data_IF_360501878979
#
_entry.id   IF_360501878979
#
_cell.length_a   1.000
_cell.length_b   1.000
_cell.length_c   1.000
_cell.angle_alpha   90.00
_cell.angle_beta   90.00
_cell.angle_gamma   90.00
#
_symmetry.space_group_name_H-M   'P 1'
#
loop_
_entity.id
_entity.type
_entity.pdbx_description
1 polymer ?
#
# COMPACT_ATOMS: atom_id res chain seq x y z
N UNK A 1 -19.22 40.17 6.28
CA UNK A 1 -18.55 39.28 5.66
C UNK A 1 -19.76 38.18 4.68
N UNK A 2 -19.52 38.23 3.16
CA UNK A 2 -20.94 37.05 2.79
C UNK A 2 -19.59 35.90 2.46
N UNK A 3 -20.69 35.43 3.39
CA UNK A 3 -20.35 33.85 3.27
C UNK A 3 -20.84 32.86 2.28
N UNK A 4 -20.46 33.32 1.00
CA UNK A 4 -20.42 32.93 -0.50
C UNK A 4 -19.94 32.08 -0.87
N UNK A 5 -18.34 31.85 -0.37
CA UNK A 5 -17.36 30.96 -0.26
C UNK A 5 -17.22 30.12 0.41
N UNK A 6 -16.49 28.45 0.56
CA UNK A 6 -16.25 27.35 0.92
C UNK A 6 -15.15 27.77 1.29
N UNK A 7 -14.75 28.30 2.76
CA UNK A 7 -13.45 28.51 2.93
C UNK A 7 -12.59 27.85 4.13
N UNK A 8 -13.03 26.23 4.45
CA UNK A 8 -13.20 25.96 5.43
C UNK A 8 -12.55 24.36 4.91
N UNK A 9 -12.90 23.94 3.52
CA UNK A 9 -12.66 22.46 3.19
C UNK A 9 -10.77 22.94 2.84
N UNK A 10 -10.39 21.91 3.15
CA UNK A 10 -8.90 21.95 2.89
C UNK A 10 -8.72 20.85 1.54
N UNK A 11 -8.33 21.55 0.62
CA UNK A 11 -8.03 21.10 -0.77
C UNK A 11 -6.34 20.60 -0.70
N UNK A 12 -5.96 19.74 -1.17
CA UNK A 12 -5.06 19.35 -1.81
C UNK A 12 -4.57 19.48 -3.23
N UNK A 13 -4.24 20.34 -3.82
CA UNK A 13 -4.13 20.65 -4.86
C UNK A 13 -2.83 20.61 -5.61
N UNK A 14 -3.15 20.00 -6.78
CA UNK A 14 -1.85 19.45 -7.88
C UNK A 14 -1.55 20.60 -8.88
N UNK A 15 -0.48 20.68 -8.68
CA UNK A 15 0.03 21.89 -10.65
C UNK A 15 -0.84 21.73 -11.43
N UNK A 16 -1.67 20.33 -12.03
CA UNK A 16 -2.69 20.51 -12.98
C UNK A 16 -3.73 20.90 -12.62
N UNK A 17 -4.07 20.90 -11.15
CA UNK A 17 -5.81 21.48 -10.79
C UNK A 17 -5.36 22.96 -10.88
N UNK A 18 -4.54 23.62 -10.50
CA UNK A 18 -4.52 25.18 -10.17
C UNK A 18 -4.34 25.78 -11.47
N UNK A 19 -3.64 24.98 -12.52
CA UNK A 19 -3.29 25.41 -14.06
C UNK A 19 -4.55 25.72 -14.89
N UNK A 20 -5.81 24.19 -14.66
CA UNK A 20 -7.10 24.31 -14.82
C UNK A 20 -7.60 25.24 -14.23
N UNK A 21 -7.64 25.48 -13.24
CA UNK A 21 -8.51 26.95 -12.52
C UNK A 21 -8.29 28.04 -12.88
N UNK A 22 -7.03 28.60 -13.23
CA UNK A 22 -6.82 29.81 -13.74
C UNK A 22 -6.63 30.21 -14.97
N UNK A 23 -6.97 28.72 -15.73
CA UNK A 23 -7.42 29.00 -17.09
C UNK A 23 -8.76 28.78 -16.92
N UNK A 24 -9.72 28.57 -16.74
CA UNK A 24 -10.78 28.41 -16.29
C UNK A 24 -11.01 30.46 -15.74
N UNK A 25 -10.65 30.62 -14.85
CA UNK A 25 -10.60 32.37 -14.51
C UNK A 25 -10.28 33.36 -15.74
N UNK A 26 -9.06 32.87 -16.16
CA UNK A 26 -8.14 33.95 -17.31
C UNK A 26 -9.67 33.69 -18.84
N UNK A 27 -9.96 32.68 -18.99
CA UNK A 27 -11.19 32.56 -19.93
C UNK A 27 -12.49 33.56 -19.91
N UNK A 28 -12.97 33.12 -18.60
CA UNK A 28 -13.72 34.45 -17.92
C UNK A 28 -13.63 36.16 -18.27
N UNK A 29 -12.83 35.98 -18.98
CA UNK A 29 -12.37 37.53 -19.04
C UNK A 29 -12.77 37.81 -20.93
N UNK A 30 -13.75 38.96 -20.90
CA UNK A 30 -13.85 39.18 -22.05
C UNK A 30 -13.33 39.95 -22.71
N UNK A 31 -12.96 39.82 -24.32
CA UNK A 31 -12.21 40.69 -24.66
C UNK A 31 -12.93 41.44 -25.99
N UNK A 32 -13.25 42.85 -25.69
CA UNK A 32 -13.86 43.44 -26.69
C UNK A 32 -12.75 44.73 -27.96
N UNK A 33 -13.05 45.28 -28.54
CA UNK A 33 -12.42 46.15 -29.25
C UNK A 33 -11.30 46.51 -28.62
N UNK A 34 -12.04 47.14 -27.68
CA UNK A 34 -11.20 48.59 -26.84
C UNK A 34 -10.68 48.35 -25.57
N UNK A 35 -11.63 47.25 -24.90
CA UNK A 35 -11.19 46.96 -23.48
C UNK A 35 -11.00 45.32 -23.04
N UNK A 36 -10.49 45.17 -21.90
CA UNK A 36 -11.25 43.92 -21.78
C UNK A 36 -11.36 43.85 -20.07
N UNK A 37 -12.52 42.79 -20.03
CA UNK A 37 -13.06 43.17 -18.80
C UNK A 37 -13.30 41.59 -17.86
N UNK A 38 -12.94 41.34 -16.59
CA UNK A 38 -13.27 40.84 -15.27
C UNK A 38 -14.92 40.81 -14.58
N UNK A 39 -15.91 40.09 -15.01
CA UNK A 39 -16.96 40.89 -14.40
C UNK A 39 -18.08 41.64 -15.86
N UNK A 40 -19.06 41.65 -15.36
CA UNK A 40 -20.29 42.49 -16.16
C UNK A 40 -20.01 44.38 -16.57
N UNK A 41 -19.49 44.43 -17.60
CA UNK A 41 -19.60 45.62 -17.94
C UNK A 41 -20.57 45.93 -18.91
N UNK A 42 -21.22 47.08 -18.98
CA UNK A 42 -22.49 47.77 -19.92
C UNK A 42 -22.22 48.51 -20.76
N UNK A 43 -21.84 49.91 -20.17
CA UNK A 43 -21.62 50.67 -21.34
C UNK A 43 -20.71 51.73 -21.01
N UNK A 44 -19.92 52.44 -19.60
CA UNK A 44 -19.04 53.56 -19.73
C UNK A 44 -17.73 53.07 -19.07
N UNK A 45 -18.16 52.73 -17.93
CA UNK A 45 -16.90 52.28 -16.87
C UNK A 45 -17.15 51.45 -15.81
N UNK A 46 -16.44 50.68 -15.27
CA UNK A 46 -16.27 49.78 -14.26
C UNK A 46 -16.66 50.26 -12.71
N UNK A 47 -17.93 50.73 -12.48
CA UNK A 47 -17.51 51.52 -11.16
C UNK A 47 -18.46 50.94 -10.56
N UNK A 48 -19.74 50.10 -11.06
CA UNK A 48 -20.80 49.30 -10.27
C UNK A 48 -22.11 50.01 -10.00
N UNK A 49 -22.41 50.92 -10.62
CA UNK A 49 -23.34 51.63 -11.39
C UNK A 49 -23.92 50.83 -12.06
N UNK A 50 -25.56 50.70 -11.89
CA UNK A 50 -26.69 49.72 -12.03
C UNK A 50 -26.50 49.96 -14.12
N UNK A 51 -26.55 50.95 -14.64
CA UNK A 51 -25.89 51.10 -16.00
C UNK A 51 -24.55 51.31 -16.31
N UNK A 52 -23.89 51.00 -15.65
CA UNK A 52 -22.10 51.14 -16.10
C UNK A 52 -21.63 49.37 -15.81
N UNK A 53 -21.85 48.82 -14.82
CA UNK A 53 -21.44 47.44 -14.32
C UNK A 53 -20.74 47.29 -13.43
N UNK A 54 -20.52 45.66 -12.75
CA UNK A 54 -19.66 45.33 -12.07
C UNK A 54 -18.59 44.89 -12.90
N UNK A 55 -17.87 45.14 -12.56
CA UNK A 55 -16.15 44.87 -13.28
C UNK A 55 -14.46 44.98 -12.97
N UNK A 56 -13.49 44.75 -13.76
CA UNK A 56 -12.57 45.17 -13.52
C UNK A 56 -11.91 45.34 -15.10
N UNK A 57 -11.72 46.24 -15.21
CA UNK A 57 -10.57 46.80 -16.77
C UNK A 57 -9.06 45.80 -16.13
N UNK A 58 -8.76 45.68 -17.59
CA UNK A 58 -7.16 44.90 -18.01
C UNK A 58 -6.61 45.69 -18.72
N UNK A 59 -6.07 46.65 -18.24
CA UNK A 59 -5.38 48.03 -18.93
C UNK A 59 -4.26 47.23 -19.78
N UNK A 60 -3.35 46.08 -19.43
CA UNK A 60 -1.86 45.29 -19.92
C UNK A 60 -1.80 44.16 -20.56
N UNK A 61 -3.15 44.08 -21.41
CA UNK A 61 -3.61 43.52 -22.70
C UNK A 61 -3.98 43.80 -23.55
N UNK A 62 -4.17 43.84 -24.87
CA UNK A 62 -4.93 44.32 -26.00
C UNK A 62 -5.97 43.04 -26.34
N UNK A 63 -6.32 43.71 -27.55
CA UNK A 63 -7.53 42.72 -28.47
C UNK A 63 -6.91 41.42 -28.64
N UNK A 64 -5.24 41.75 -29.67
CA UNK A 64 -5.12 40.63 -30.03
C UNK A 64 -3.49 39.79 -29.16
N UNK A 65 -2.92 40.41 -28.10
CA UNK A 65 -2.23 40.16 -27.51
C UNK A 65 -2.31 40.40 -25.81
N UNK A 66 -1.05 39.68 -25.06
CA UNK A 66 -1.31 39.68 -23.83
C UNK A 66 -2.04 38.55 -23.27
N UNK A 67 -1.25 37.70 -22.43
CA UNK A 67 -2.07 36.75 -21.72
C UNK A 67 -2.71 36.81 -19.87
N UNK A 68 -3.84 37.20 -19.49
CA UNK A 68 -4.29 37.29 -18.35
C UNK A 68 -3.40 36.60 -17.12
N UNK A 69 -2.84 35.62 -17.29
CA UNK A 69 -2.35 34.83 -16.73
C UNK A 69 -0.82 35.43 -16.23
N UNK A 70 -0.22 36.03 -17.49
CA UNK A 70 0.61 36.97 -17.00
C UNK A 70 0.64 38.51 -16.37
N UNK A 71 -0.37 38.90 -17.58
CA UNK A 71 -0.75 40.63 -16.86
C UNK A 71 -1.94 40.63 -15.37
N UNK A 72 -2.28 40.26 -14.95
CA UNK A 72 -2.89 39.79 -13.61
C UNK A 72 -1.81 39.41 -12.73
N UNK A 73 -1.19 40.26 -12.04
CA UNK A 73 -0.38 39.94 -10.49
C UNK A 73 -0.59 38.71 -9.96
N UNK A 74 -1.79 38.59 -9.39
CA UNK A 74 -2.11 37.23 -8.66
C UNK A 74 -2.48 36.28 -9.35
N UNK A 75 -2.37 36.05 -10.42
CA UNK A 75 -2.86 34.87 -11.43
C UNK A 75 -1.54 34.46 -11.83
N UNK A 76 -0.32 35.24 -12.07
CA UNK A 76 1.41 35.08 -12.36
C UNK A 76 1.54 34.25 -11.19
N UNK A 77 1.55 34.79 -10.11
CA UNK A 77 2.06 34.23 -8.78
C UNK A 77 1.45 32.52 -8.27
N UNK A 78 0.04 32.68 -9.09
CA UNK A 78 -0.45 30.89 -8.70
C UNK A 78 -0.18 30.46 -9.72
N UNK A 79 0.46 30.51 -10.58
CA UNK A 79 1.28 30.56 -12.25
C UNK A 79 2.18 29.61 -11.82
N UNK A 80 3.65 30.35 -11.36
CA UNK A 80 4.54 30.04 -10.07
C UNK A 80 4.32 29.64 -9.46
N UNK A 81 3.62 29.07 -8.29
CA UNK A 81 3.11 28.14 -7.51
C UNK A 81 2.73 26.87 -8.16
N UNK A 82 2.42 26.83 -9.45
CA UNK A 82 1.89 25.67 -10.14
C UNK A 82 2.93 24.70 -11.07
N UNK A 83 3.94 25.75 -10.82
CA UNK A 83 5.58 25.34 -10.94
C UNK A 83 6.08 24.81 -10.40
N UNK A 84 6.04 25.54 -9.36
CA UNK A 84 6.70 24.92 -8.12
C UNK A 84 6.22 23.57 -7.58
N UNK A 85 4.83 23.07 -7.61
CA UNK A 85 4.00 22.11 -7.15
C UNK A 85 4.54 20.89 -8.62
N UNK A 86 4.93 21.58 -9.32
CA UNK A 86 4.97 20.20 -10.66
C UNK A 86 6.45 19.79 -10.23
N UNK A 87 7.36 20.64 -10.10
CA UNK A 87 8.83 20.19 -9.66
C UNK A 87 8.48 19.28 -8.24
N UNK A 88 7.56 20.09 -7.04
CA UNK A 88 7.76 18.73 -6.13
C UNK A 88 6.84 17.30 -6.82
N UNK A 89 6.05 17.15 -7.36
CA UNK A 89 5.25 16.27 -7.46
C UNK A 89 6.32 15.26 -8.53
N UNK A 90 7.20 15.72 -9.15
CA UNK A 90 7.45 14.92 -9.78
C UNK A 90 9.23 14.92 -9.18
N UNK A 91 9.75 14.87 -8.11
CA UNK A 91 10.72 14.84 -6.91
C UNK A 91 10.00 13.70 -5.90
N UNK A 92 8.63 14.08 -5.95
CA UNK A 92 7.97 12.61 -4.88
C UNK A 92 7.72 11.39 -5.99
N UNK A 93 7.50 11.52 -7.10
CA UNK A 93 7.43 10.23 -8.02
C UNK A 93 8.71 9.60 -8.10
N UNK A 94 10.30 10.20 -8.10
CA UNK A 94 11.22 9.67 -8.20
C UNK A 94 11.21 9.18 -7.01
N UNK A 95 11.24 9.71 -5.86
CA UNK A 95 11.13 9.81 -4.32
C UNK A 95 10.62 8.06 -4.17
N UNK A 96 9.78 8.05 -4.58
CA UNK A 96 8.73 6.61 -4.27
C UNK A 96 9.10 5.61 -5.10
N UNK A 97 9.75 6.17 -6.22
CA UNK A 97 10.31 4.63 -7.21
C UNK A 97 11.16 4.43 -6.42
N UNK A 98 12.26 4.73 -5.82
CA UNK A 98 13.62 4.58 -5.42
C UNK A 98 13.50 3.91 -4.16
N UNK A 99 12.50 4.48 -3.31
CA UNK A 99 11.98 3.69 -2.03
C UNK A 99 11.37 1.76 -2.62
N UNK A 100 10.52 1.92 -3.26
CA UNK A 100 9.92 0.37 -4.23
C UNK A 100 11.33 -0.54 -4.75
N UNK A 101 12.14 0.31 -5.06
CA UNK A 101 13.54 -0.37 -5.88
C UNK A 101 13.84 -0.69 -4.50
N UNK A 102 14.16 -0.05 -3.79
CA UNK A 102 15.20 -0.32 -1.98
C UNK A 102 14.38 -1.58 -1.74
N UNK A 103 13.16 -1.26 -1.26
CA UNK A 103 12.13 -2.24 -0.30
C UNK A 103 12.42 -3.59 -0.80
N UNK A 104 11.68 -3.89 -2.54
CA UNK A 104 12.42 -5.08 -3.42
C UNK A 104 13.37 -5.39 -3.24
N UNK A 105 14.76 -5.30 -3.34
CA UNK A 105 16.40 -5.49 -3.34
C UNK A 105 16.42 -5.67 -1.65
N UNK A 106 15.27 -5.42 -0.33
CA UNK A 106 15.24 -5.95 0.97
C UNK A 106 14.84 -6.74 1.22
N UNK A 107 13.62 -7.39 0.48
CA UNK A 107 12.65 -8.13 0.71
C UNK A 107 12.93 -9.70 -0.07
N UNK A 108 14.40 -9.87 -0.89
CA UNK A 108 14.73 -10.65 -1.19
C UNK A 108 15.87 -11.36 -0.23
N UNK A 109 16.85 -10.54 0.07
CA UNK A 109 17.82 -11.32 0.47
C UNK A 109 17.63 -11.82 1.95
N UNK A 110 16.12 -10.82 2.76
CA UNK A 110 15.84 -11.02 4.00
C UNK A 110 14.94 -12.61 3.97
N UNK A 111 14.41 -13.20 2.72
CA UNK A 111 14.17 -14.85 2.98
C UNK A 111 15.43 -15.59 2.90
N UNK A 112 16.38 -15.15 2.43
CA UNK A 112 17.91 -16.20 1.74
C UNK A 112 18.71 -15.87 3.00
N UNK A 113 18.65 -15.07 3.59
CA UNK A 113 19.96 -14.65 4.82
C UNK A 113 19.20 -15.22 6.36
N UNK A 114 17.38 -15.04 6.70
CA UNK A 114 17.05 -15.97 7.59
C UNK A 114 16.23 -16.72 6.61
N UNK A 115 16.59 -17.77 5.70
CA UNK A 115 16.10 -19.12 5.98
C UNK A 115 17.22 -19.73 6.94
N UNK A 116 16.32 -19.90 7.79
CA UNK A 116 17.22 -21.14 8.39
C UNK A 116 17.77 -22.17 7.77
N UNK A 117 19.00 -23.04 7.68
CA UNK A 117 19.33 -23.70 6.93
C UNK A 117 18.22 -24.98 7.30
N UNK A 118 17.70 -25.58 5.99
CA UNK A 118 17.25 -26.38 6.07
C UNK A 118 18.88 -27.62 6.42
N UNK A 119 18.29 -27.87 7.34
CA UNK A 119 19.77 -28.95 7.77
C UNK A 119 19.39 -29.88 6.35
N UNK A 120 21.07 -29.27 6.15
CA UNK A 120 21.63 -30.63 5.02
C UNK A 120 21.15 -32.16 5.86
N UNK A 121 20.10 -33.08 4.72
CA UNK A 121 20.51 -34.65 4.99
C UNK A 121 21.38 -35.04 5.17
N UNK A 122 22.33 -34.85 6.51
CA UNK A 122 23.38 -35.79 6.65
C UNK A 122 23.38 -37.12 5.90
N UNK A 123 24.20 -37.35 4.77
CA UNK A 123 24.46 -38.55 4.18
C UNK A 123 25.15 -39.08 4.61
N UNK A 124 24.10 -40.29 5.78
CA UNK A 124 25.13 -40.66 7.12
C UNK A 124 23.94 -41.95 6.80
N UNK A 125 23.97 -42.94 5.55
CA UNK A 125 24.12 -44.32 5.98
C UNK A 125 23.40 -44.55 6.81
N UNK A 126 21.69 -45.30 6.19
CA UNK A 126 20.91 -46.13 7.18
C UNK A 126 21.48 -46.92 8.37
N UNK A 127 21.79 -46.55 9.49
CA UNK A 127 22.15 -47.48 10.60
C UNK A 127 21.15 -46.81 11.92
N UNK A 128 20.52 -45.61 12.17
CA UNK A 128 20.10 -45.20 13.24
C UNK A 128 17.94 -45.53 13.04
N UNK A 129 17.31 -45.97 12.35
CA UNK A 129 16.19 -46.33 12.46
C UNK A 129 15.80 -47.77 12.26
N UNK A 130 16.23 -48.51 13.06
CA UNK A 130 15.85 -49.89 13.55
C UNK A 130 15.67 -50.37 15.05
N UNK A 131 16.49 -49.35 15.63
CA UNK A 131 15.91 -49.14 17.59
C UNK A 131 14.84 -48.48 18.15
N UNK A 132 14.23 -47.43 17.53
CA UNK A 132 12.74 -47.46 17.60
C UNK A 132 11.78 -47.82 17.10
N UNK A 133 12.28 -49.02 16.68
CA UNK A 133 11.36 -49.64 15.49
C UNK A 133 10.92 -50.86 16.55
N UNK A 134 12.13 -51.18 16.96
CA UNK A 134 12.12 -52.68 17.73
C UNK A 134 11.57 -52.54 18.66
N UNK A 135 11.83 -51.13 19.79
CA UNK A 135 11.01 -50.91 21.04
C UNK A 135 9.69 -50.59 21.10
N UNK A 136 9.04 -50.43 20.06
CA UNK A 136 7.29 -50.03 19.96
C UNK A 136 6.80 -50.94 19.73
N UNK A 137 7.82 -52.02 18.89
CA UNK A 137 7.18 -53.17 18.47
C UNK A 137 7.02 -54.20 19.29
N UNK A 138 7.95 -54.39 20.38
CA UNK A 138 8.04 -55.43 21.43
C UNK A 138 7.21 -54.96 22.51
N UNK A 139 6.96 -53.50 23.03
CA UNK A 139 6.32 -53.03 24.00
C UNK A 139 4.75 -53.75 23.15
N UNK A 140 4.63 -53.57 22.78
CA UNK A 140 2.84 -53.81 21.93
C UNK A 140 2.76 -55.40 21.69
N UNK A 141 3.76 -56.25 21.28
CA UNK A 141 3.46 -57.50 21.03
C UNK A 141 3.92 -58.56 22.65
N UNK A 142 4.12 -57.57 23.84
CA UNK A 142 4.07 -57.94 25.22
C UNK A 142 2.60 -57.84 25.43
N UNK A 143 1.94 -56.72 25.34
CA UNK A 143 0.51 -56.56 25.84
C UNK A 143 -0.34 -57.51 24.99
N UNK A 144 -0.07 -57.84 23.36
CA UNK A 144 -0.85 -59.03 22.78
C UNK A 144 -0.66 -60.20 23.34
N UNK A 145 0.26 -60.70 24.11
CA UNK A 145 0.55 -62.09 24.97
C UNK A 145 -0.02 -61.70 26.22
N UNK A 146 0.42 -60.70 27.03
CA UNK A 146 -0.96 -60.72 28.25
C UNK A 146 -2.17 -60.70 28.12
N UNK A 147 -2.88 -60.23 27.11
CA UNK A 147 -4.11 -60.20 26.71
C UNK A 147 -4.43 -61.76 26.51
N UNK A 148 -4.08 -63.13 26.01
CA UNK A 148 -4.53 -64.11 25.76
C UNK A 148 -4.44 -64.44 27.68
N UNK A 149 -5.59 -64.95 27.72
CA UNK A 149 -6.15 -65.41 29.20
C UNK A 149 -6.36 -66.94 29.32
N UNK A 150 -6.18 -67.59 28.07
CA UNK A 150 -6.35 -69.10 27.84
C UNK A 150 -4.84 -69.80 27.64
N UNK A 151 -4.74 -70.90 28.59
CA UNK A 151 -3.08 -71.71 27.86
C UNK A 151 -2.82 -72.40 26.91
N UNK A 152 -4.24 -72.89 26.27
CA UNK A 152 -4.40 -73.61 24.94
C UNK A 152 -4.03 -72.88 24.09
N UNK A 153 -4.87 -71.36 23.98
CA UNK A 153 -4.26 -70.67 22.66
C UNK A 153 -2.77 -69.32 22.70
N UNK A 154 -2.16 -69.66 23.56
CA UNK A 154 -1.34 -69.11 23.88
C UNK A 154 -0.06 -70.16 23.54
N UNK A 155 -0.16 -71.15 23.64
CA UNK A 155 0.82 -72.41 23.19
C UNK A 155 0.27 -72.65 21.53
N UNK A 156 -0.67 -72.27 20.92
CA UNK A 156 -0.91 -72.34 19.60
C UNK A 156 0.15 -70.68 18.91
N UNK A 157 0.49 -70.46 19.37
CA UNK A 157 1.21 -68.74 18.93
C UNK A 157 2.47 -68.97 19.79
N UNK A 158 3.41 -69.71 18.62
CA UNK A 158 4.29 -69.94 18.51
C UNK A 158 5.56 -68.88 18.99
N UNK A 159 4.86 -67.50 19.11
CA UNK A 159 5.53 -65.92 19.46
C UNK A 159 5.42 -65.60 20.92
N UNK A 160 4.87 -66.52 21.79
CA UNK A 160 4.22 -65.88 22.99
C UNK A 160 4.76 -67.83 24.24
N UNK A 161 4.93 -67.63 25.19
CA UNK A 161 5.36 -68.24 26.05
C UNK A 161 4.78 -68.38 27.42
N UNK A 162 3.80 -69.46 27.70
CA UNK A 162 2.51 -69.37 28.76
C UNK A 162 3.49 -69.71 30.11
N UNK A 163 3.26 -68.66 30.72
CA UNK A 163 4.14 -68.85 32.47
C UNK A 163 2.99 -69.48 33.52
N UNK A 164 3.05 -70.73 33.82
CA UNK A 164 2.13 -71.10 34.74
C UNK A 164 2.65 -70.13 36.51
N UNK A 165 1.82 -69.64 37.08
CA UNK A 165 2.47 -69.02 38.45
C UNK A 165 1.85 -70.56 39.02
N UNK A 166 2.81 -71.01 39.67
CA UNK A 166 2.13 -72.23 40.50
C UNK A 166 2.10 -71.72 41.71
N UNK A 167 1.01 -71.40 42.48
CA UNK A 167 0.91 -71.27 43.25
C UNK A 167 1.09 -72.23 44.77
N UNK A 168 1.85 -71.71 45.93
CA UNK A 168 2.23 -71.21 47.43
C UNK A 168 3.60 -70.96 47.38
N UNK A 169 2.90 -69.90 49.10
CA UNK A 169 4.35 -69.12 49.52
C UNK A 169 4.98 -69.96 50.65
N UNK A 170 5.75 -69.52 51.88
CA UNK A 170 6.46 -68.25 51.80
C UNK A 170 7.28 -68.02 52.22
N UNK A 171 8.12 -67.20 52.06
CA UNK A 171 9.32 -66.28 52.31
C UNK A 171 10.71 -67.12 51.17
#
# INVERSE_FOLDING_TARGET
MLGLCDRYSVIQITSAELRSRLNKVAGMIKRTTSARYFGEFLQTQCNGQTNNGMCFNITDITTTKGSPLSAIPWMQQLYDVAETLAKHEKAVTVWKKAQAEIESKFSTPRRELYAEPIPEPESTTVKGMEDKNKEVNRDQKELECEAIQKQAECKSDGTCKWEVKAKDGPH
#
